data_IF_663757548750
#
_entry.id   IF_663757548750
#
_cell.length_a   1.000
_cell.length_b   1.000
_cell.length_c   1.000
_cell.angle_alpha   90.00
_cell.angle_beta   90.00
_cell.angle_gamma   90.00
#
_symmetry.space_group_name_H-M   'P 1'
#
loop_
_entity.id
_entity.type
_entity.pdbx_description
1 polymer ?
#
# COMPACT_ATOMS: atom_id res chain seq x y z
N UNK A 1 23.69 3.77 3.99
CA UNK A 1 23.17 5.36 3.41
C UNK A 1 21.90 5.72 3.96
N UNK A 2 21.95 6.61 4.69
CA UNK A 2 20.36 7.31 5.52
C UNK A 2 19.80 8.12 4.66
N UNK A 3 18.10 7.76 4.90
CA UNK A 3 17.12 8.16 4.18
C UNK A 3 16.84 9.72 5.31
N UNK A 4 17.29 10.74 4.56
CA UNK A 4 16.54 11.86 5.38
C UNK A 4 15.81 12.43 5.07
N UNK A 5 14.80 11.61 4.94
CA UNK A 5 13.10 12.34 4.41
C UNK A 5 12.41 11.01 4.63
N UNK A 6 11.15 11.56 4.97
CA UNK A 6 10.06 10.62 5.11
C UNK A 6 9.44 10.03 3.63
N UNK A 7 9.18 9.15 3.54
CA UNK A 7 8.75 8.31 2.80
C UNK A 7 7.80 7.03 3.03
N UNK A 8 6.59 6.84 1.94
CA UNK A 8 5.76 5.86 2.21
C UNK A 8 5.70 4.69 1.65
N UNK A 9 7.04 3.74 2.21
CA UNK A 9 7.31 2.40 1.67
C UNK A 9 6.04 1.61 2.21
N UNK A 10 5.59 0.40 1.36
CA UNK A 10 4.76 -0.30 1.82
C UNK A 10 5.13 -2.03 1.44
N UNK A 11 4.86 -2.61 2.53
CA UNK A 11 5.03 -4.14 2.36
C UNK A 11 4.70 -4.77 0.87
N UNK A 12 5.27 -5.41 0.07
CA UNK A 12 4.50 -5.78 -1.14
C UNK A 12 3.87 -7.13 -0.87
N UNK A 13 2.20 -7.14 -0.21
CA UNK A 13 1.69 -8.50 0.45
C UNK A 13 1.56 -9.31 -0.59
N UNK A 14 1.55 -8.99 -2.06
CA UNK A 14 0.54 -9.23 -2.88
C UNK A 14 1.77 -10.07 -3.76
N UNK A 15 3.25 -10.16 -3.93
CA UNK A 15 4.05 -10.74 -4.26
C UNK A 15 4.89 -11.55 -3.43
N UNK A 16 5.08 -11.16 -2.29
CA UNK A 16 4.96 -11.93 -0.73
C UNK A 16 3.91 -13.63 -0.42
N UNK A 17 3.07 -13.36 -1.51
CA UNK A 17 1.88 -13.86 -0.88
C UNK A 17 1.39 -14.11 0.64
N UNK A 18 1.21 -12.92 1.18
CA UNK A 18 0.99 -12.74 2.32
C UNK A 18 -0.80 -13.13 3.02
N UNK A 19 -0.88 -13.96 3.68
CA UNK A 19 -2.34 -14.50 4.47
C UNK A 19 -2.81 -13.76 5.75
N UNK A 20 -4.31 -13.73 5.27
CA UNK A 20 -5.04 -13.30 6.46
C UNK A 20 -5.05 -14.74 7.41
N UNK A 21 -4.24 -15.16 7.90
CA UNK A 21 -4.14 -15.91 9.18
C UNK A 21 -3.72 -15.68 10.59
N UNK A 22 -3.69 -14.15 10.92
CA UNK A 22 -3.55 -13.50 12.40
C UNK A 22 -4.93 -13.01 12.53
N UNK A 23 -4.77 -13.19 13.63
CA UNK A 23 -6.19 -12.77 14.44
C UNK A 23 -6.04 -11.86 15.79
N UNK A 24 -6.91 -10.93 15.82
CA UNK A 24 -6.60 -9.41 16.66
C UNK A 24 -8.19 -9.21 17.53
N UNK A 25 -7.92 -9.11 18.43
CA UNK A 25 -9.80 -8.26 19.13
C UNK A 25 -9.70 -6.74 18.32
N UNK A 26 -10.75 -6.64 17.73
CA UNK A 26 -11.20 -5.50 17.27
C UNK A 26 -11.47 -4.00 18.37
N UNK A 27 -10.56 -3.12 18.18
CA UNK A 27 -10.96 -2.27 19.03
C UNK A 27 -11.66 -1.30 18.45
N UNK A 28 -12.53 -0.58 18.88
CA UNK A 28 -13.64 0.36 18.87
C UNK A 28 -12.83 1.82 19.92
N UNK A 29 -13.01 2.46 19.47
CA UNK A 29 -12.63 4.05 20.66
C UNK A 29 -11.59 3.42 21.26
N UNK A 30 -10.73 2.91 21.70
CA UNK A 30 -9.42 1.83 22.43
C UNK A 30 -10.43 1.03 23.19
N UNK A 31 -11.92 0.57 23.05
CA UNK A 31 -12.64 -0.54 23.64
C UNK A 31 -12.86 -1.96 22.82
N UNK A 32 -12.20 -3.28 23.97
CA UNK A 32 -12.42 -4.19 22.74
C UNK A 32 -13.92 -4.56 22.83
N UNK A 33 -14.29 -4.57 21.60
CA UNK A 33 -15.57 -4.61 21.22
C UNK A 33 -16.19 -6.08 21.29
N UNK A 34 -15.32 -7.14 21.54
CA UNK A 34 -15.87 -8.66 22.03
C UNK A 34 -15.51 -9.13 20.42
N UNK A 35 -15.43 -8.72 19.42
CA UNK A 35 -15.14 -9.12 17.78
C UNK A 35 -13.86 -9.22 17.44
N UNK A 36 -13.44 -10.27 16.94
CA UNK A 36 -11.96 -11.14 16.45
C UNK A 36 -11.52 -10.54 14.51
N UNK A 37 -11.19 -9.97 14.23
CA UNK A 37 -10.56 -9.75 13.26
C UNK A 37 -9.71 -10.93 12.45
N UNK A 38 -9.59 -11.03 11.61
CA UNK A 38 -8.80 -11.37 10.60
C UNK A 38 -7.66 -10.48 10.26
N UNK A 39 -6.20 -10.76 10.53
CA UNK A 39 -5.28 -9.98 9.57
C UNK A 39 -4.29 -10.49 8.80
N UNK A 40 -3.84 -9.51 8.06
CA UNK A 40 -2.17 -10.39 7.46
C UNK A 40 -1.18 -10.31 7.72
N UNK A 41 -0.54 -11.65 8.34
CA UNK A 41 0.55 -12.22 8.45
C UNK A 41 1.96 -11.95 7.44
N UNK A 42 2.17 -10.97 7.47
CA UNK A 42 3.71 -10.43 6.68
C UNK A 42 4.48 -11.53 6.75
N UNK A 43 4.67 -11.96 5.57
CA UNK A 43 6.35 -13.11 4.93
C UNK A 43 7.02 -11.91 4.78
N UNK A 44 8.46 -12.41 4.95
CA UNK A 44 9.98 -11.54 4.84
C UNK A 44 9.73 -11.31 3.52
N UNK A 45 10.06 -10.44 2.85
CA UNK A 45 10.64 -10.39 1.85
C UNK A 45 11.36 -8.67 1.38
N UNK A 46 12.34 -8.57 0.61
CA UNK A 46 12.81 -7.24 0.46
C UNK A 46 12.49 -6.24 -0.83
N UNK A 47 11.34 -7.03 -0.91
CA UNK A 47 10.04 -6.28 -2.16
C UNK A 47 9.33 -5.31 -1.68
N UNK A 48 9.45 -3.86 -1.85
CA UNK A 48 8.61 -2.77 -1.25
C UNK A 48 7.82 -1.96 -2.38
N UNK A 49 6.50 -1.58 -2.14
CA UNK A 49 5.97 -0.80 -3.26
C UNK A 49 5.92 0.72 -2.32
N UNK A 50 6.75 1.60 -3.34
CA UNK A 50 6.35 3.17 -2.66
C UNK A 50 5.37 3.74 -3.71
N UNK A 51 4.46 4.69 -3.01
CA UNK A 51 3.56 5.63 -3.25
C UNK A 51 4.30 6.94 -3.78
N UNK A 52 4.69 6.82 -5.17
CA UNK A 52 5.04 8.59 -5.51
C UNK A 52 4.33 9.69 -5.27
N UNK A 53 2.66 9.19 -5.15
CA UNK A 53 1.50 10.08 -5.52
C UNK A 53 1.43 10.98 -3.99
N UNK A 54 2.00 10.09 -3.26
CA UNK A 54 1.73 10.36 -1.46
C UNK A 54 2.77 11.53 -1.18
N UNK A 55 3.56 11.76 -1.92
CA UNK A 55 4.49 12.65 -1.80
C UNK A 55 4.40 13.91 -1.86
N UNK A 56 4.73 15.21 -0.65
CA UNK A 56 4.38 16.21 -0.48
C UNK A 56 4.51 17.13 -2.15
N UNK A 57 5.98 16.67 -2.89
CA UNK A 57 7.02 17.02 -3.35
C UNK A 57 7.04 15.94 -4.36
N UNK A 58 5.85 15.42 -4.81
CA UNK A 58 5.51 14.41 -5.86
C UNK A 58 6.08 14.64 -7.26
N UNK A 59 5.91 15.73 -7.54
CA UNK A 59 5.98 16.68 -8.73
C UNK A 59 7.72 16.57 -8.88
N UNK A 60 8.70 16.60 -8.29
CA UNK A 60 10.04 16.78 -8.37
C UNK A 60 10.22 15.39 -8.85
N UNK A 61 9.68 14.40 -7.76
CA UNK A 61 9.81 12.69 -8.48
C UNK A 61 9.94 12.77 -9.80
N UNK A 62 8.39 12.90 -9.86
CA UNK A 62 8.12 12.78 -11.30
C UNK A 62 8.97 13.27 -12.33
N UNK A 63 9.78 14.68 -12.17
CA UNK A 63 10.85 15.07 -12.83
C UNK A 63 12.00 14.59 -13.45
N UNK A 64 12.48 13.41 -12.76
CA UNK A 64 13.91 12.52 -12.60
C UNK A 64 13.33 11.14 -13.07
N UNK A 65 11.99 10.85 -12.42
CA UNK A 65 11.51 9.20 -13.05
C UNK A 65 11.00 9.23 -14.58
N UNK A 66 11.39 7.98 -15.02
CA UNK A 66 10.60 7.55 -16.67
C UNK A 66 9.41 7.57 -16.58
N UNK A 67 8.64 8.32 -17.63
CA UNK A 67 7.24 8.30 -17.57
C UNK A 67 6.44 7.25 -17.10
N UNK A 68 6.83 5.72 -17.63
CA UNK A 68 6.64 4.70 -17.60
C UNK A 68 6.57 3.94 -15.89
N UNK A 69 7.27 4.55 -15.21
CA UNK A 69 7.24 4.61 -13.45
C UNK A 69 6.48 5.52 -12.85
N UNK A 70 5.39 6.23 -13.18
CA UNK A 70 4.61 7.17 -13.20
C UNK A 70 3.41 7.62 -13.84
N UNK A 71 3.21 6.85 -14.70
CA UNK A 71 1.95 7.13 -15.73
C UNK A 71 0.76 6.58 -15.14
N UNK A 72 -0.43 7.10 -14.73
CA UNK A 72 -1.29 6.50 -14.09
C UNK A 72 -1.83 5.35 -14.87
N UNK A 73 -2.30 4.18 -14.59
CA UNK A 73 -2.10 2.79 -15.14
C UNK A 73 -3.85 3.03 -14.98
N UNK A 74 -4.95 2.96 -16.03
CA UNK A 74 -6.10 2.47 -15.45
C UNK A 74 -6.22 1.12 -14.88
N UNK A 75 -7.49 0.83 -13.11
CA UNK A 75 -6.97 -0.19 -12.90
C UNK A 75 -8.60 -0.80 -13.54
N UNK A 76 -9.20 -0.28 -14.53
CA UNK A 76 -10.33 -1.29 -15.37
C UNK A 76 -10.48 -0.51 -16.42
N UNK A 77 -10.44 -1.18 -17.50
CA UNK A 77 -10.83 -0.87 -18.89
C UNK A 77 -11.82 -0.16 -19.33
N UNK A 78 -13.02 -0.72 -18.92
CA UNK A 78 -14.14 0.27 -18.71
C UNK A 78 -14.42 0.68 -17.12
N UNK A 79 -14.64 1.82 -16.73
CA UNK A 79 -14.80 2.32 -15.76
C UNK A 79 -16.30 2.47 -15.20
N UNK A 80 -16.87 2.55 -16.28
CA UNK A 80 -18.59 2.80 -16.71
C UNK A 80 -19.30 1.58 -16.19
N UNK A 81 -18.51 -0.14 -16.60
CA UNK A 81 -19.11 -0.83 -16.20
C UNK A 81 -19.04 -1.37 -14.65
N UNK A 82 -18.10 -0.82 -14.30
CA UNK A 82 -17.56 -1.78 -12.90
C UNK A 82 -18.08 -0.62 -12.05
N UNK A 83 -18.38 0.38 -12.43
CA UNK A 83 -18.80 1.60 -11.24
C UNK A 83 -20.20 2.05 -11.07
N UNK A 84 -20.84 1.63 -12.28
CA UNK A 84 -22.21 1.97 -12.78
C UNK A 84 -23.11 0.78 -12.89
#
# INVERSE_FOLDING_TARGET
QNIRFQYNAQHDCNHAKCEATGERPRMQERVDSGLVDNFIIHKPTEHFIMNTHGFHNAHLLRQVLPRSLIQPIPFFADREAKHF
#
